data_IF_113331057124
#
_entry.id   IF_113331057124
#
_cell.length_a   1.000
_cell.length_b   1.000
_cell.length_c   1.000
_cell.angle_alpha   90.00
_cell.angle_beta   90.00
_cell.angle_gamma   90.00
#
_symmetry.space_group_name_H-M   'P 1'
#
loop_
_entity.id
_entity.type
_entity.pdbx_description
1 polymer ?
#
# COMPACT_ATOMS: atom_id res chain seq x y z
N UNK A 1 -39.66 39.62 -9.94
CA UNK A 1 -39.62 39.20 -11.33
C UNK A 1 -37.87 39.54 -11.74
N UNK A 2 -36.64 38.93 -11.60
CA UNK A 2 -36.31 37.66 -11.06
C UNK A 2 -34.85 37.96 -10.39
N UNK A 3 -34.86 37.18 -9.20
CA UNK A 3 -33.52 36.10 -8.78
C UNK A 3 -33.90 35.07 -8.44
N UNK A 4 -33.52 34.39 -9.02
CA UNK A 4 -33.24 32.77 -8.19
C UNK A 4 -31.44 32.93 -7.94
N UNK A 5 -30.96 32.31 -6.80
CA UNK A 5 -29.92 32.21 -6.46
C UNK A 5 -30.32 30.70 -6.26
N UNK A 6 -30.27 29.41 -7.31
CA UNK A 6 -30.33 28.29 -7.21
C UNK A 6 -29.66 27.63 -7.77
N UNK A 7 -28.68 27.09 -7.28
CA UNK A 7 -28.44 25.74 -6.96
C UNK A 7 -26.45 25.44 -6.72
N UNK A 8 -26.32 25.70 -5.35
CA UNK A 8 -24.87 24.92 -5.21
C UNK A 8 -25.09 23.62 -5.30
N UNK A 9 -23.79 23.12 -6.45
CA UNK A 9 -23.48 21.91 -6.67
C UNK A 9 -23.04 21.43 -4.68
N UNK A 10 -24.27 20.80 -4.68
CA UNK A 10 -23.80 19.71 -3.13
C UNK A 10 -23.27 18.49 -3.91
N UNK A 11 -21.54 18.14 -3.47
CA UNK A 11 -20.85 17.23 -3.78
C UNK A 11 -21.76 15.67 -3.04
N UNK A 12 -22.61 15.78 -2.97
CA UNK A 12 -23.39 14.09 -2.46
C UNK A 12 -23.50 13.27 -3.17
N UNK A 13 -22.30 13.19 -4.62
CA UNK A 13 -21.63 11.19 -5.26
C UNK A 13 -20.41 10.69 -4.23
N UNK A 14 -20.27 12.03 -3.10
CA UNK A 14 -18.88 10.75 -2.36
C UNK A 14 -19.43 10.88 -1.15
N UNK A 15 -20.80 9.93 -1.11
CA UNK A 15 -21.15 9.12 0.14
C UNK A 15 -21.12 7.49 0.33
N UNK A 16 -20.43 6.78 -0.65
CA UNK A 16 -20.59 5.28 -0.54
C UNK A 16 -19.23 4.91 -1.09
N UNK A 17 -18.52 5.49 -0.93
CA UNK A 17 -17.10 5.01 -1.19
C UNK A 17 -15.95 5.44 -0.55
N UNK A 18 -16.13 4.65 0.75
CA UNK A 18 -14.98 4.43 2.02
C UNK A 18 -14.14 3.43 1.12
N UNK A 19 -13.81 3.57 0.06
CA UNK A 19 -12.82 2.39 -0.44
C UNK A 19 -11.20 3.24 0.13
N UNK A 20 -10.46 2.00 0.76
CA UNK A 20 -9.47 2.24 1.09
C UNK A 20 -8.57 3.15 0.75
N UNK A 21 -8.22 4.32 0.65
CA UNK A 21 -7.37 5.43 -0.15
C UNK A 21 -5.88 4.65 -0.82
N UNK A 22 -5.66 5.06 -2.03
CA UNK A 22 -3.97 4.20 -2.31
C UNK A 22 -3.32 4.69 -1.18
N UNK A 23 -3.30 5.49 -0.52
CA UNK A 23 -2.32 5.82 0.70
C UNK A 23 -2.27 5.00 1.59
N UNK A 24 -3.56 4.45 2.07
CA UNK A 24 -4.00 3.53 2.94
C UNK A 24 -3.44 2.28 2.51
N UNK A 25 -3.84 1.90 1.37
CA UNK A 25 -3.21 0.37 0.58
C UNK A 25 -1.74 0.26 0.98
N UNK A 26 -0.47 1.67 0.34
CA UNK A 26 0.46 1.70 0.71
C UNK A 26 0.96 1.39 1.74
N UNK A 27 0.17 2.28 2.89
CA UNK A 27 0.82 1.99 3.82
C UNK A 27 0.58 0.42 5.26
N UNK A 28 -0.37 -0.32 4.37
CA UNK A 28 -0.53 -1.53 4.58
C UNK A 28 0.25 -2.42 4.25
N UNK A 29 0.80 -2.22 2.73
CA UNK A 29 1.85 -3.19 2.22
C UNK A 29 3.29 -2.81 2.64
N UNK A 30 3.62 -1.67 3.32
CA UNK A 30 4.92 -1.25 4.14
C UNK A 30 4.70 -1.49 5.31
N UNK A 31 3.91 -1.76 5.83
CA UNK A 31 3.42 -2.74 7.44
C UNK A 31 3.56 -4.00 7.46
N UNK A 32 3.18 -4.21 5.91
CA UNK A 32 3.25 -5.99 5.87
C UNK A 32 4.66 -6.50 5.70
N UNK A 33 5.06 -5.41 4.92
CA UNK A 33 7.01 -5.22 4.11
C UNK A 33 7.54 -5.56 5.21
N UNK A 34 7.07 -4.41 6.54
CA UNK A 34 7.99 -4.49 7.74
C UNK A 34 8.50 -5.45 8.74
N UNK A 35 7.00 -5.98 8.81
CA UNK A 35 6.53 -7.02 9.45
C UNK A 35 7.56 -8.56 9.02
N UNK A 36 7.29 -8.45 8.27
CA UNK A 36 8.40 -9.58 6.59
C UNK A 36 9.42 -9.52 7.45
N UNK A 37 10.17 -8.46 7.12
CA UNK A 37 11.46 -8.15 7.12
C UNK A 37 12.30 -8.34 9.00
N UNK A 38 11.01 -7.97 10.17
CA UNK A 38 11.59 -8.21 11.33
C UNK A 38 11.47 -10.04 11.03
N UNK A 39 10.94 -10.45 10.83
CA UNK A 39 10.55 -12.25 11.01
C UNK A 39 11.36 -12.82 9.99
N UNK A 40 12.09 -12.39 8.99
CA UNK A 40 13.28 -12.83 8.42
C UNK A 40 14.47 -12.71 9.44
N UNK A 41 14.53 -11.24 9.99
CA UNK A 41 16.03 -11.28 10.87
C UNK A 41 15.71 -11.87 12.15
N UNK A 42 14.41 -12.42 12.62
CA UNK A 42 14.43 -13.17 13.77
C UNK A 42 14.91 -14.55 13.38
N UNK A 43 14.23 -15.14 12.42
CA UNK A 43 14.75 -15.90 11.69
C UNK A 43 16.36 -16.49 11.25
N UNK A 44 17.05 -15.27 11.10
CA UNK A 44 18.36 -16.01 10.78
C UNK A 44 19.08 -15.65 12.02
N UNK A 45 18.56 -14.90 13.46
CA UNK A 45 19.12 -15.08 14.44
C UNK A 45 19.09 -16.53 15.28
N UNK A 46 18.41 -17.56 14.64
CA UNK A 46 18.46 -18.65 14.88
C UNK A 46 19.49 -19.57 14.50
N UNK A 47 20.14 -20.68 15.02
CA UNK A 47 21.48 -21.79 14.22
C UNK A 47 20.96 -22.62 13.55
N UNK A 48 19.36 -22.85 14.17
CA UNK A 48 18.97 -24.31 12.49
C UNK A 48 17.40 -23.08 12.22
N UNK A 49 18.27 -22.17 11.04
CA UNK A 49 17.35 -21.76 10.52
C UNK A 49 16.73 -22.40 8.95
N UNK A 50 15.71 -22.13 9.06
CA UNK A 50 14.91 -22.97 8.13
C UNK A 50 15.34 -22.15 6.47
N UNK A 51 15.71 -22.97 5.81
CA UNK A 51 16.72 -21.83 4.70
C UNK A 51 15.28 -21.92 3.89
N UNK A 52 14.46 -23.19 3.58
CA UNK A 52 12.99 -23.29 2.74
C UNK A 52 12.16 -22.15 3.04
N UNK A 53 11.83 -21.84 4.67
CA UNK A 53 11.03 -20.98 5.03
C UNK A 53 11.95 -19.43 4.69
N UNK A 54 12.91 -19.08 4.73
CA UNK A 54 14.10 -17.79 4.57
C UNK A 54 13.64 -17.12 2.84
N UNK A 55 14.17 -18.27 2.28
CA UNK A 55 13.68 -18.50 1.01
C UNK A 55 12.23 -17.54 0.51
N UNK A 56 10.79 -18.27 0.95
CA UNK A 56 9.88 -18.40 0.37
C UNK A 56 9.64 -16.42 0.99
N UNK A 57 9.71 -16.14 2.66
CA UNK A 57 9.69 -15.19 3.04
C UNK A 57 10.72 -13.76 2.27
N UNK A 58 11.87 -14.28 1.86
CA UNK A 58 12.88 -13.15 1.17
C UNK A 58 11.63 -12.89 -0.09
N UNK A 59 11.39 -14.30 -0.91
CA UNK A 59 10.52 -13.90 -2.23
C UNK A 59 9.10 -13.16 -1.71
N UNK A 60 8.66 -13.10 -0.77
CA UNK A 60 7.25 -12.49 -0.28
C UNK A 60 7.31 -11.14 -0.27
N UNK A 61 8.81 -11.12 0.23
CA UNK A 61 9.21 -9.50 0.77
C UNK A 61 9.79 -8.57 -0.41
N UNK A 62 10.05 -9.49 -1.53
CA UNK A 62 10.44 -8.97 -2.80
C UNK A 62 8.97 -8.33 -3.71
N UNK A 63 8.20 -9.22 -3.55
CA UNK A 63 6.70 -8.86 -4.14
C UNK A 63 5.89 -8.02 -3.40
N UNK A 64 6.13 -7.73 -2.08
CA UNK A 64 5.47 -6.40 -1.38
C UNK A 64 6.25 -5.10 -1.77
N UNK A 65 7.87 -5.07 -1.91
CA UNK A 65 8.35 -3.75 -2.36
C UNK A 65 8.23 -3.47 -4.10
N UNK A 66 8.11 -4.56 -4.88
CA UNK A 66 7.56 -4.09 -6.23
C UNK A 66 6.09 -3.65 -6.27
N UNK A 67 5.58 -4.20 -4.88
CA UNK A 67 3.99 -3.98 -5.37
C UNK A 67 4.01 -2.35 -5.01
N UNK A 68 4.71 -2.44 -3.83
CA UNK A 68 4.52 -0.55 -3.22
C UNK A 68 5.06 0.19 -3.87
N UNK A 69 6.22 -0.09 -5.04
CA UNK A 69 6.94 0.79 -5.67
C UNK A 69 5.97 1.13 -7.00
N UNK A 70 5.35 -0.46 -7.31
CA UNK A 70 4.14 0.00 -8.56
C UNK A 70 2.93 0.95 -8.05
N UNK A 71 2.21 0.78 -6.50
CA UNK A 71 1.45 1.52 -6.01
C UNK A 71 1.90 3.35 -6.53
N UNK A 72 3.22 3.24 -5.34
CA UNK A 72 3.74 4.78 -5.73
C UNK A 72 4.00 5.29 -7.12
N UNK A 73 4.18 4.44 -8.21
CA UNK A 73 4.49 4.79 -9.21
C UNK A 73 2.84 5.75 -9.83
N UNK A 74 2.03 4.43 -9.95
CA UNK A 74 0.78 5.14 -9.73
C UNK A 74 -0.08 5.84 -9.27
N UNK A 75 0.34 6.58 -7.91
CA UNK A 75 0.50 8.09 -7.20
C UNK A 75 1.25 8.82 -7.88
N UNK A 76 2.42 8.21 -8.17
CA UNK A 76 3.18 9.41 -8.54
C UNK A 76 3.80 9.35 -9.84
N UNK A 77 3.36 9.71 -11.17
CA UNK A 77 3.24 9.56 -12.62
C UNK A 77 4.58 9.95 -12.82
N UNK A 78 5.84 10.33 -11.74
CA UNK A 78 6.61 10.87 -13.20
C UNK A 78 7.99 10.76 -12.32
N UNK A 79 8.23 9.33 -12.30
CA UNK A 79 9.81 9.39 -10.84
C UNK A 79 10.54 7.96 -11.36
N UNK A 80 10.44 7.62 -12.38
CA UNK A 80 11.55 6.77 -12.92
C UNK A 80 11.75 6.18 -14.41
N UNK A 81 12.65 6.65 -15.52
CA UNK A 81 13.08 6.20 -16.76
C UNK A 81 14.43 5.64 -16.58
#
# INVERSE_FOLDING_TARGET
MSEPPQNGAGPDEEAANELLTPAMRLLELQTKHRTLDTRIAELHSYPYQNQILLQRLKKEKLRLKDAIERLKDDMIPDLNA
#
